data_IF_657965100352
#
_entry.id   IF_657965100352
#
_cell.length_a   1.000
_cell.length_b   1.000
_cell.length_c   1.000
_cell.angle_alpha   90.00
_cell.angle_beta   90.00
_cell.angle_gamma   90.00
#
_symmetry.space_group_name_H-M   'P 1'
#
loop_
_entity.id
_entity.type
_entity.pdbx_description
1 polymer ?
#
# COMPACT_ATOMS: atom_id res chain seq x y z
N UNK A 1 0.02 -3.17 -12.10
CA UNK A 1 0.09 -3.76 -10.84
C UNK A 1 -1.51 -3.62 -10.72
N UNK A 2 -2.10 -3.34 -11.28
CA UNK A 2 -4.04 -3.50 -10.85
C UNK A 2 -4.67 -5.04 -10.97
N UNK A 3 -5.05 -5.05 -9.88
CA UNK A 3 -6.04 -6.78 -9.85
C UNK A 3 -7.10 -6.69 -10.87
N UNK A 4 -7.62 -7.87 -11.02
CA UNK A 4 -8.50 -8.20 -12.00
C UNK A 4 -9.90 -7.94 -11.03
N UNK A 5 -10.73 -7.25 -11.73
CA UNK A 5 -12.22 -7.11 -10.73
C UNK A 5 -13.71 -7.39 -11.69
N UNK A 6 -14.57 -7.71 -10.57
CA UNK A 6 -15.70 -8.19 -11.76
C UNK A 6 -16.21 -6.89 -11.59
N UNK A 7 -17.71 -6.92 -12.99
CA UNK A 7 -18.14 -5.58 -13.32
C UNK A 7 -18.62 -4.92 -12.19
N UNK A 8 -19.10 -5.46 -10.88
CA UNK A 8 -19.57 -4.94 -10.10
C UNK A 8 -18.75 -4.45 -9.06
N UNK A 9 -17.65 -5.08 -9.09
CA UNK A 9 -16.90 -4.39 -8.33
C UNK A 9 -15.76 -3.14 -8.81
N UNK A 10 -16.11 -3.10 -10.13
CA UNK A 10 -15.53 -2.12 -11.18
C UNK A 10 -16.47 -0.67 -10.65
N UNK A 11 -18.03 -0.66 -10.55
CA UNK A 11 -18.85 -0.39 -10.01
C UNK A 11 -18.62 0.47 -8.85
N UNK A 12 -17.92 -0.04 -7.83
CA UNK A 12 -18.06 0.08 -6.42
C UNK A 12 -16.62 1.37 -6.75
N UNK A 13 -15.33 0.64 -7.55
CA UNK A 13 -13.94 1.23 -7.15
C UNK A 13 -14.50 2.83 -8.08
N UNK A 14 -15.47 2.79 -9.02
CA UNK A 14 -15.63 4.36 -9.72
C UNK A 14 -16.52 5.04 -8.25
N UNK A 15 -17.43 4.29 -7.80
CA UNK A 15 -18.14 5.57 -6.91
C UNK A 15 -17.38 5.87 -5.61
N UNK A 16 -16.68 5.10 -5.44
CA UNK A 16 -15.52 5.30 -3.83
C UNK A 16 -14.61 6.56 -3.79
N UNK A 17 -14.65 6.95 -3.08
CA UNK A 17 -13.83 8.41 -2.95
C UNK A 17 -13.37 8.24 -2.12
N UNK A 18 -11.45 7.72 -2.97
CA UNK A 18 -10.55 7.04 -2.34
C UNK A 18 -9.56 8.20 -0.92
N UNK A 19 -9.65 9.57 -1.22
CA UNK A 19 -9.23 10.32 -1.10
C UNK A 19 -10.18 11.23 0.52
N UNK A 20 -9.86 10.99 1.34
CA UNK A 20 -10.62 11.02 2.64
C UNK A 20 -10.75 12.64 2.72
N UNK A 21 -10.03 13.74 2.30
CA UNK A 21 -10.03 14.75 2.41
C UNK A 21 -11.39 15.17 1.57
N UNK A 22 -11.65 14.47 0.71
CA UNK A 22 -12.75 15.21 -0.23
C UNK A 22 -13.84 14.83 0.40
N UNK A 23 -13.50 14.27 1.48
CA UNK A 23 -15.17 13.42 1.99
C UNK A 23 -15.61 14.50 2.81
N UNK A 24 -16.59 15.06 2.63
CA UNK A 24 -17.04 16.88 3.55
C UNK A 24 -18.59 16.54 4.63
N UNK A 25 -18.98 15.57 4.44
CA UNK A 25 -20.21 15.16 5.15
C UNK A 25 -20.30 13.77 5.62
N UNK A 26 -21.34 14.10 6.44
CA UNK A 26 -21.51 12.17 7.42
C UNK A 26 -22.07 11.27 6.85
N UNK A 27 -23.05 12.01 5.65
CA UNK A 27 -23.93 11.11 5.06
C UNK A 27 -23.36 10.28 3.43
N UNK A 28 -22.54 11.17 2.83
CA UNK A 28 -21.13 10.90 2.15
C UNK A 28 -20.65 9.91 2.67
N UNK A 29 -19.65 10.26 3.56
CA UNK A 29 -19.24 9.50 4.63
C UNK A 29 -19.49 7.77 5.07
N UNK A 30 -20.90 7.98 5.16
CA UNK A 30 -21.74 6.69 5.31
C UNK A 30 -21.93 6.40 3.98
N UNK A 31 -21.72 6.32 3.16
CA UNK A 31 -22.21 5.78 1.98
C UNK A 31 -21.09 4.89 1.54
N UNK A 32 -19.65 6.18 1.71
CA UNK A 32 -18.59 5.50 0.88
C UNK A 32 -18.23 4.78 1.82
N UNK A 33 -18.40 4.45 3.16
CA UNK A 33 -17.86 3.51 3.98
C UNK A 33 -18.36 2.00 3.77
N UNK A 34 -19.60 2.15 3.57
CA UNK A 34 -20.75 1.04 2.75
C UNK A 34 -19.87 0.44 2.07
N UNK A 35 -19.86 1.00 1.08
CA UNK A 35 -19.28 0.81 -0.52
C UNK A 35 -17.99 -0.12 -0.26
N UNK A 36 -17.29 0.97 0.42
CA UNK A 36 -15.69 0.35 0.75
C UNK A 36 -15.63 -1.48 1.28
N UNK A 37 -17.02 -1.26 2.62
CA UNK A 37 -17.05 -2.73 3.52
C UNK A 37 -17.32 -3.18 2.11
N UNK A 38 -18.62 -4.04 0.75
CA UNK A 38 -19.06 -4.21 0.65
C UNK A 38 -17.79 -4.67 -0.46
N UNK A 39 -17.24 -3.60 -0.88
CA UNK A 39 -15.51 -3.91 -2.18
C UNK A 39 -14.63 -4.95 -1.43
N UNK A 40 -14.07 -4.49 -0.42
CA UNK A 40 -13.20 -5.50 0.77
C UNK A 40 -13.78 -7.03 0.43
N UNK A 41 -15.13 -6.96 1.29
CA UNK A 41 -15.89 -8.55 1.64
C UNK A 41 -15.90 -9.21 0.18
N UNK A 42 -16.35 -8.88 -0.61
CA UNK A 42 -16.11 -9.67 -2.32
C UNK A 42 -14.93 -9.90 -2.56
N UNK A 43 -13.78 -8.71 -2.43
CA UNK A 43 -12.18 -9.34 -2.68
C UNK A 43 -11.88 -10.17 -1.97
N UNK A 44 -12.20 -10.52 -0.75
CA UNK A 44 -11.38 -11.39 0.59
C UNK A 44 -12.18 -12.51 0.13
N UNK A 45 -13.68 -12.72 -0.30
CA UNK A 45 -14.39 -13.55 -0.60
C UNK A 45 -13.86 -14.76 -1.71
N UNK A 46 -13.45 -13.90 -2.66
CA UNK A 46 -12.55 -14.55 -4.31
C UNK A 46 -11.16 -14.59 -3.86
N UNK A 47 -10.74 -14.11 -2.93
CA UNK A 47 -8.79 -14.05 -2.64
C UNK A 47 -8.39 -13.33 -4.28
N UNK A 48 -9.25 -12.39 -4.19
CA UNK A 48 -8.97 -11.81 -5.35
C UNK A 48 -7.24 -10.93 -4.80
N UNK A 49 -6.85 -10.24 -3.83
CA UNK A 49 -5.95 -9.65 -3.33
C UNK A 49 -4.05 -10.10 -3.23
N UNK A 50 -3.94 -9.79 -4.01
CA UNK A 50 -2.17 -10.31 -3.79
C UNK A 50 -1.49 -10.59 -2.45
N UNK A 51 -0.82 -11.66 -1.97
CA UNK A 51 -0.75 -12.05 -1.02
C UNK A 51 0.28 -11.64 -0.33
N UNK A 52 1.24 -10.64 -0.80
CA UNK A 52 1.95 -9.73 -0.45
C UNK A 52 1.46 -8.09 0.13
N UNK A 53 0.24 -8.29 -0.66
CA UNK A 53 -0.87 -6.68 -0.20
C UNK A 53 -1.11 -6.92 1.04
N UNK A 54 -1.59 -8.42 1.10
CA UNK A 54 -2.43 -8.18 2.03
C UNK A 54 -1.45 -8.24 3.57
N UNK A 55 -0.10 -8.89 3.34
CA UNK A 55 0.61 -9.25 4.50
C UNK A 55 1.28 -7.78 4.84
N UNK A 56 1.37 -7.19 3.91
CA UNK A 56 1.43 -5.15 4.29
C UNK A 56 0.70 -4.87 5.25
N UNK A 57 -0.88 -5.16 5.30
CA UNK A 57 -2.01 -4.73 6.33
C UNK A 57 -2.06 -5.47 7.55
N UNK A 58 -1.58 -7.01 7.18
CA UNK A 58 -2.33 -7.85 8.71
C UNK A 58 -0.80 -8.46 8.87
N UNK A 59 0.49 -8.42 8.86
CA UNK A 59 2.03 -8.83 9.60
C UNK A 59 2.76 -8.16 9.90
N UNK A 60 3.35 -8.31 10.91
CA UNK A 60 3.55 -7.12 11.85
C UNK A 60 5.14 -6.93 11.41
N UNK A 61 5.70 -8.32 10.33
CA UNK A 61 6.79 -8.00 10.07
C UNK A 61 6.57 -6.84 8.68
N UNK A 62 5.66 -6.72 8.29
CA UNK A 62 5.50 -6.22 6.93
C UNK A 62 5.24 -4.51 7.20
N UNK A 63 5.46 -4.30 8.55
CA UNK A 63 5.15 -2.67 8.80
C UNK A 63 6.77 -2.44 10.03
N UNK A 64 7.74 -1.63 9.23
CA UNK A 64 8.96 -1.70 10.19
C UNK A 64 8.73 -0.55 11.20
N UNK A 65 7.65 0.85 10.71
CA UNK A 65 7.52 1.27 11.95
C UNK A 65 6.56 1.00 12.83
N UNK A 66 6.09 -0.17 12.85
CA UNK A 66 4.89 -1.17 13.56
C UNK A 66 5.18 -1.38 14.90
N UNK A 67 6.51 -0.99 15.67
CA UNK A 67 7.04 -1.89 16.99
C UNK A 67 6.69 -2.95 17.49
N UNK A 68 6.36 -4.05 16.58
CA UNK A 68 5.77 -5.61 16.96
C UNK A 68 4.55 -5.70 16.32
N UNK A 69 3.49 -4.26 16.35
CA UNK A 69 2.11 -4.68 15.98
C UNK A 69 1.81 -4.62 14.09
N UNK A 70 1.00 -5.12 13.45
CA UNK A 70 0.65 -5.07 12.35
C UNK A 70 0.06 -3.85 11.83
N UNK A 71 -0.63 -3.37 10.51
CA UNK A 71 -1.55 -1.74 10.64
C UNK A 71 -2.87 -2.49 10.76
N UNK A 72 -3.49 -3.89 10.28
CA UNK A 72 -4.60 -4.66 11.20
C UNK A 72 -4.45 -4.47 12.47
N UNK A 73 -3.44 -4.43 13.72
CA UNK A 73 -3.61 -4.89 15.05
C UNK A 73 -3.46 -2.67 15.42
N UNK A 74 -3.30 -1.87 14.71
CA UNK A 74 -3.76 -0.76 15.26
C UNK A 74 -5.37 -0.46 15.07
N UNK A 75 -5.48 -0.42 13.85
CA UNK A 75 -7.21 -0.27 13.50
C UNK A 75 -7.83 -0.99 14.89
N UNK A 76 -7.59 -2.38 15.27
CA UNK A 76 -8.75 -3.01 15.98
C UNK A 76 -8.39 -2.32 17.68
N UNK A 77 -7.10 -1.78 17.99
CA UNK A 77 -7.21 -1.28 18.85
C UNK A 77 -7.92 0.03 19.28
N UNK A 78 -8.67 0.82 18.37
CA UNK A 78 -9.31 1.58 17.88
C UNK A 78 -10.83 1.37 17.20
N UNK A 79 -10.96 0.17 17.10
CA UNK A 79 -12.55 -0.39 16.04
C UNK A 79 -13.05 -1.11 17.07
N UNK A 80 -14.39 -1.63 17.38
CA UNK A 80 -15.51 -1.88 17.69
C UNK A 80 -15.19 -3.51 17.58
N UNK A 81 -15.51 -3.88 16.22
CA UNK A 81 -15.39 -5.25 15.13
C UNK A 81 -14.33 -5.06 14.06
N UNK A 82 -14.23 -6.01 13.57
CA UNK A 82 -13.85 -6.06 12.14
C UNK A 82 -14.15 -5.38 11.09
N UNK A 83 -15.61 -5.43 10.88
CA UNK A 83 -16.86 -4.68 10.24
C UNK A 83 -16.37 -2.49 10.64
N UNK A 84 -16.23 -2.86 11.51
CA UNK A 84 -15.79 -1.31 12.07
C UNK A 84 -14.62 -0.98 11.51
N UNK A 85 -13.59 -1.61 11.18
CA UNK A 85 -12.35 -1.25 10.49
C UNK A 85 -12.05 -1.39 9.68
N UNK A 86 -13.18 -2.02 8.69
CA UNK A 86 -13.04 -1.82 7.10
C UNK A 86 -14.40 -0.44 6.82
N UNK A 87 -15.16 -0.21 7.67
CA UNK A 87 -16.18 1.06 7.03
C UNK A 87 -14.98 2.43 7.72
N UNK A 88 -13.54 2.23 8.20
CA UNK A 88 -12.95 3.36 8.87
C UNK A 88 -11.88 3.96 7.69
N UNK A 89 -12.12 5.82 7.68
CA UNK A 89 -11.72 6.44 6.87
C UNK A 89 -10.33 6.34 6.39
N UNK A 90 -9.42 6.12 7.22
CA UNK A 90 -8.27 5.57 7.21
C UNK A 90 -8.00 4.02 6.52
N UNK A 91 -8.96 3.14 6.61
CA UNK A 91 -8.73 1.89 5.82
C UNK A 91 -8.54 1.77 4.20
N UNK A 92 -9.27 3.69 3.69
CA UNK A 92 -9.24 3.59 2.26
C UNK A 92 -8.01 3.72 1.47
N UNK A 93 -7.06 3.73 2.24
CA UNK A 93 -5.52 3.79 1.85
C UNK A 93 -5.02 2.68 1.41
N UNK A 94 -5.46 1.58 2.30
CA UNK A 94 -5.00 0.01 2.08
C UNK A 94 -6.04 0.05 1.04
N UNK A 95 -7.10 0.10 1.39
CA UNK A 95 -7.78 -0.88 0.07
C UNK A 95 -7.73 0.06 -1.11
N UNK A 96 -7.31 1.52 -1.60
CA UNK A 96 -6.30 1.56 -2.96
C UNK A 96 -5.89 0.95 -3.15
N UNK A 97 -4.55 0.23 -1.84
CA UNK A 97 -3.53 -0.14 -2.57
C UNK A 97 -3.58 -1.92 -3.20
N UNK A 98 -4.47 -2.58 -2.17
CA UNK A 98 -4.76 -3.52 -2.53
C UNK A 98 -5.30 -3.92 -3.98
N UNK A 99 -6.00 -2.81 -4.62
CA UNK A 99 -6.65 -2.84 -6.01
C UNK A 99 -5.66 -2.20 -7.20
N UNK A 100 -5.40 -1.03 -6.53
CA UNK A 100 -4.88 -0.05 -7.89
C UNK A 100 -2.78 0.02 -7.85
N UNK A 101 -2.57 -0.86 -6.31
CA UNK A 101 -1.23 -0.82 -6.09
C UNK A 101 -0.59 0.52 -5.75
N UNK A 102 0.66 0.82 -5.69
CA UNK A 102 1.58 1.74 -5.00
C UNK A 102 0.92 3.29 -5.82
N UNK A 103 0.78 4.31 -4.99
CA UNK A 103 0.37 5.64 -5.41
C UNK A 103 1.52 6.34 -5.45
N UNK A 104 2.27 5.98 -6.89
CA UNK A 104 3.34 6.74 -7.08
C UNK A 104 3.64 7.23 -8.49
N UNK A 105 4.50 8.24 -8.77
CA UNK A 105 4.54 8.26 -10.63
C UNK A 105 4.89 6.95 -10.78
N UNK A 106 4.38 7.53 -12.32
CA UNK A 106 4.28 5.84 -12.96
C UNK A 106 6.25 6.04 -13.51
N UNK A 107 6.66 7.11 -13.83
CA UNK A 107 8.11 7.16 -14.15
C UNK A 107 8.75 6.80 -12.99
N UNK A 108 8.92 7.20 -11.46
CA UNK A 108 9.67 6.51 -10.75
C UNK A 108 9.49 5.38 -10.71
N UNK A 109 8.10 5.10 -10.38
CA UNK A 109 7.65 2.99 -10.45
C UNK A 109 8.68 2.39 -11.34
N UNK A 110 8.36 2.80 -13.08
CA UNK A 110 9.17 1.87 -13.87
C UNK A 110 10.87 2.38 -14.11
N UNK A 111 11.63 3.17 -13.11
CA UNK A 111 12.69 3.92 -13.30
C UNK A 111 13.26 2.93 -12.02
N UNK A 112 12.33 2.60 -11.03
CA UNK A 112 12.79 1.50 -9.58
C UNK A 112 12.77 0.28 -10.23
N UNK A 113 11.42 -0.35 -10.95
CA UNK A 113 11.55 -1.81 -11.06
C UNK A 113 12.35 -2.19 -12.57
N UNK A 114 12.88 -0.90 -12.97
CA UNK A 114 14.28 -1.23 -14.23
C UNK A 114 15.31 -1.94 -13.39
N UNK A 115 15.42 -1.53 -12.14
CA UNK A 115 16.60 -1.47 -11.28
C UNK A 115 16.63 -2.71 -10.52
N UNK A 116 15.42 -2.90 -10.11
CA UNK A 116 15.38 -4.41 -9.59
C UNK A 116 15.64 -4.89 -10.37
N UNK A 117 14.93 -5.17 -11.63
CA UNK A 117 14.80 -6.55 -13.01
C UNK A 117 16.23 -6.14 -13.20
N UNK A 118 17.18 -5.22 -13.27
CA UNK A 118 18.65 -5.39 -13.80
C UNK A 118 19.74 -6.22 -12.75
N UNK A 119 18.86 -6.20 -11.70
CA UNK A 119 19.63 -7.62 -10.44
C UNK A 119 19.30 -8.84 -10.63
N UNK A 120 18.24 -9.50 -11.44
CA UNK A 120 17.52 -10.78 -11.40
C UNK A 120 16.85 -10.89 -10.04
N UNK A 121 17.46 -12.15 -9.70
CA UNK A 121 16.80 -12.48 -8.19
C UNK A 121 17.55 -11.34 -6.92
N UNK A 122 17.22 -10.57 -6.30
CA UNK A 122 17.51 -9.69 -5.46
C UNK A 122 18.21 -10.36 -4.56
N UNK A 123 19.69 -10.15 -4.53
CA UNK A 123 20.35 -10.79 -3.28
C UNK A 123 21.17 -9.53 -2.36
N UNK A 124 21.82 -10.04 -1.57
CA UNK A 124 21.82 -8.69 -0.50
C UNK A 124 23.32 -7.81 -0.59
N UNK A 125 24.05 -8.54 -1.70
CA UNK A 125 24.68 -7.43 -2.89
C UNK A 125 24.22 -6.50 -3.62
N UNK A 126 22.67 -6.40 -3.64
CA UNK A 126 22.16 -5.32 -4.45
C UNK A 126 21.13 -4.25 -3.33
N UNK A 127 21.30 -4.61 -2.13
CA UNK A 127 20.63 -3.78 -1.43
C UNK A 127 21.15 -2.45 -1.64
N UNK A 128 22.52 -2.03 -1.48
CA UNK A 128 22.99 -0.86 -1.25
C UNK A 128 22.87 0.06 -2.03
N UNK A 129 22.90 -0.87 -3.66
CA UNK A 129 22.52 0.14 -4.95
C UNK A 129 21.24 0.56 -4.86
N UNK A 130 20.20 -0.53 -4.43
CA UNK A 130 19.33 -0.14 -4.36
C UNK A 130 18.22 0.93 -3.69
N UNK A 131 19.04 1.02 -2.72
CA UNK A 131 18.82 1.71 -1.50
C UNK A 131 19.44 3.08 -2.08
N UNK A 132 20.78 3.47 -2.52
CA UNK A 132 20.81 4.50 -3.32
C UNK A 132 20.24 4.99 -4.47
N UNK A 133 19.30 3.98 -5.29
CA UNK A 133 18.74 4.41 -6.24
C UNK A 133 17.17 5.24 -5.80
N UNK A 134 16.98 4.16 -4.94
CA UNK A 134 15.59 4.48 -4.14
C UNK A 134 16.03 6.31 -3.37
N UNK A 135 16.85 6.72 -2.75
CA UNK A 135 17.09 8.27 -2.13
C UNK A 135 17.18 8.70 -3.69
N UNK A 136 17.71 8.65 -4.42
CA UNK A 136 17.54 9.39 -5.55
C UNK A 136 16.71 9.53 -6.01
N UNK A 137 15.51 8.70 -6.35
CA UNK A 137 14.31 8.77 -6.98
C UNK A 137 13.53 9.71 -5.95
N UNK A 138 13.64 9.16 -4.79
CA UNK A 138 12.94 10.40 -3.71
C UNK A 138 13.18 11.53 -3.61
N UNK A 139 14.14 12.01 -4.00
CA UNK A 139 14.83 13.50 -4.12
C UNK A 139 14.34 13.76 -5.14
N UNK A 140 14.25 13.09 -6.32
CA UNK A 140 14.00 13.91 -7.66
C UNK A 140 12.47 14.04 -7.40
N UNK A 141 11.69 13.21 -7.09
CA UNK A 141 10.47 13.43 -7.60
C UNK A 141 10.05 14.22 -5.97
N UNK A 142 11.02 14.68 -5.36
CA UNK A 142 10.55 15.30 -4.04
C UNK A 142 9.79 15.05 -3.03
N UNK A 143 9.72 13.09 -2.93
CA UNK A 143 9.30 12.54 -2.02
C UNK A 143 9.36 12.76 -0.45
N UNK A 144 8.58 13.24 0.09
CA UNK A 144 8.74 13.35 1.41
C UNK A 144 8.38 12.02 2.18
N UNK A 145 8.79 12.34 4.03
CA UNK A 145 8.75 11.25 5.08
C UNK A 145 7.72 10.44 4.94
N UNK A 146 6.00 10.76 4.80
CA UNK A 146 5.02 10.47 4.46
C UNK A 146 5.06 9.53 3.11
N UNK A 147 5.64 9.91 2.32
CA UNK A 147 5.50 8.62 0.99
C UNK A 147 6.31 7.72 1.46
N UNK A 148 7.38 7.41 2.15
CA UNK A 148 8.02 6.18 2.44
C UNK A 148 7.03 5.14 2.31
N UNK A 149 6.04 5.15 2.90
CA UNK A 149 5.12 3.66 3.06
C UNK A 149 4.64 3.83 1.53
N UNK A 150 4.42 4.45 0.45
CA UNK A 150 4.39 4.54 -0.95
C UNK A 150 4.97 3.11 -1.65
N UNK A 151 6.37 4.32 -1.18
CA UNK A 151 7.69 3.81 -2.00
C UNK A 151 7.87 2.26 -1.37
N UNK A 152 7.50 1.58 -0.20
CA UNK A 152 7.37 0.49 0.63
C UNK A 152 6.61 -0.26 -0.31
N UNK A 153 5.21 0.14 -0.57
CA UNK A 153 4.50 -0.93 -1.37
C UNK A 153 5.23 -1.08 -2.78
N UNK A 154 5.85 0.33 -3.18
CA UNK A 154 6.42 -0.70 -4.60
C UNK A 154 7.77 -1.38 -4.31
N UNK A 155 8.15 -1.48 -3.35
CA UNK A 155 9.35 -2.20 -3.26
C UNK A 155 9.02 -3.94 -2.81
N UNK A 156 7.56 -3.87 -2.28
CA UNK A 156 7.12 -4.98 -2.45
C UNK A 156 7.04 -5.63 -3.56
N UNK A 157 5.85 -5.06 -4.21
CA UNK A 157 5.29 -5.28 -5.45
C UNK A 157 6.61 -5.65 -6.53
N UNK A 158 7.74 -5.10 -6.22
CA UNK A 158 9.08 -5.27 -7.53
C UNK A 158 10.11 -6.35 -6.89
N UNK A 159 10.65 -6.43 -5.47
CA UNK A 159 10.74 -7.36 -5.08
C UNK A 159 10.32 -8.66 -3.62
N UNK A 160 9.30 -8.85 -4.50
CA UNK A 160 8.02 -9.43 -3.52
C UNK A 160 8.38 -9.36 -2.20
N UNK A 161 7.46 -10.09 -1.30
CA UNK A 161 7.56 -10.21 0.05
C UNK A 161 9.00 -10.22 0.55
N UNK A 162 10.19 -10.12 0.37
CA UNK A 162 11.12 -9.76 0.73
C UNK A 162 11.82 -8.74 1.72
N UNK A 163 12.79 -9.58 3.08
CA UNK A 163 13.60 -8.76 4.13
C UNK A 163 13.87 -7.32 3.47
N UNK A 164 14.70 -7.26 2.09
CA UNK A 164 15.09 -6.21 1.77
C UNK A 164 14.26 -4.76 1.23
N UNK A 165 12.86 -5.27 1.24
CA UNK A 165 12.06 -4.19 0.89
C UNK A 165 12.26 -3.22 2.31
N UNK A 166 12.35 -3.91 3.04
CA UNK A 166 12.19 -2.63 4.32
C UNK A 166 13.93 -1.84 4.32
N UNK A 167 14.70 -2.61 4.06
CA UNK A 167 15.78 -1.45 3.35
C UNK A 167 16.10 -0.43 2.77
N UNK A 168 14.78 -0.39 1.98
CA UNK A 168 14.54 0.20 1.21
C UNK A 168 13.44 1.58 1.90
N UNK A 169 12.36 1.18 2.15
CA UNK A 169 11.66 1.64 3.22
C UNK A 169 12.60 2.81 3.98
N UNK A 170 13.27 2.37 4.75
CA UNK A 170 14.15 3.25 5.68
C UNK A 170 14.91 3.97 4.70
N UNK A 171 15.66 3.77 3.35
CA UNK A 171 16.32 4.70 2.63
C UNK A 171 15.55 5.97 2.64
N UNK A 172 14.42 5.57 1.73
CA UNK A 172 13.62 6.98 1.58
C UNK A 172 13.22 7.64 2.57
N UNK A 173 12.72 6.94 3.94
CA UNK A 173 12.36 7.48 5.48
C UNK A 173 13.21 8.42 5.49
N UNK A 174 14.97 8.27 5.82
CA UNK A 174 15.86 9.44 5.91
C UNK A 174 15.99 10.31 4.52
N UNK A 175 15.42 10.23 4.04
CA UNK A 175 15.57 11.14 2.68
C UNK A 175 14.86 13.05 3.54
N UNK A 176 15.66 14.24 3.62
CA UNK A 176 14.85 15.13 3.83
C UNK A 176 14.63 15.81 2.45
#
# INVERSE_FOLDING_TARGET
MQIDLTDEEKTWVAEIQFDQSKVHDHEHWKQNSEIAYDLIRSLLERRAIPAHRLKYFIDPYFNPGGRGKSRKDRFLENAGSYEDMYRHNHFLAYLRYFILGPDLPPSLMEAFGKAVKACGPVTSGDVDPLRKKARALARQYALNTADADRFYQLALETMGASSYAEAIYRAVKDVR
#
